data_IF_985413888777
#
_entry.id   IF_985413888777
#
_cell.length_a   1.000
_cell.length_b   1.000
_cell.length_c   1.000
_cell.angle_alpha   90.00
_cell.angle_beta   90.00
_cell.angle_gamma   90.00
#
_symmetry.space_group_name_H-M   'P 1'
#
loop_
_entity.id
_entity.type
_entity.pdbx_description
1 polymer ?
#
# COMPACT_ATOMS: atom_id res chain seq x y z
N UNK A 1 -6.37 -1.07 -2.59
CA UNK A 1 -6.01 0.11 -2.95
C UNK A 1 -7.09 0.96 -3.66
N UNK A 2 -7.23 1.71 -3.34
CA UNK A 2 -8.03 2.45 -4.51
C UNK A 2 -8.15 3.91 -3.94
N UNK A 3 -8.71 4.99 -4.26
CA UNK A 3 -8.91 6.29 -4.39
C UNK A 3 -10.02 6.65 -3.87
N UNK A 4 -9.73 6.82 -2.40
CA UNK A 4 -11.27 7.60 -1.42
C UNK A 4 -11.12 8.99 -1.54
N UNK A 5 -12.32 9.85 -1.46
CA UNK A 5 -12.46 11.38 -1.48
C UNK A 5 -12.72 11.39 0.36
N UNK A 6 -12.35 10.64 1.31
CA UNK A 6 -12.53 10.55 2.91
C UNK A 6 -12.08 9.58 3.51
N UNK A 7 -11.43 9.69 4.44
CA UNK A 7 -11.05 8.16 5.77
C UNK A 7 -12.13 7.53 6.17
N UNK A 8 -12.51 6.71 6.18
CA UNK A 8 -13.58 6.05 6.69
C UNK A 8 -13.24 5.84 8.80
N UNK A 9 -14.68 5.73 9.23
CA UNK A 9 -14.20 5.78 10.91
C UNK A 9 -13.72 4.49 11.53
N UNK A 10 -12.36 4.82 11.92
CA UNK A 10 -11.52 4.24 12.22
C UNK A 10 -10.21 4.18 11.48
N UNK A 11 -9.77 4.37 10.39
CA UNK A 11 -8.85 4.82 9.44
C UNK A 11 -7.91 6.18 10.42
N UNK A 12 -6.56 5.65 9.95
CA UNK A 12 -5.30 6.43 10.31
C UNK A 12 -5.18 7.06 9.07
N UNK A 13 -5.28 8.33 9.28
CA UNK A 13 -5.02 9.52 7.73
C UNK A 13 -3.40 9.79 8.19
N UNK A 14 -2.86 9.45 6.90
CA UNK A 14 -1.31 10.11 6.65
C UNK A 14 -1.14 10.41 5.97
N UNK A 15 -0.39 11.96 6.12
CA UNK A 15 -0.20 13.17 5.24
C UNK A 15 1.19 13.00 4.11
N UNK A 16 1.49 12.96 3.07
CA UNK A 16 2.86 12.52 2.94
C UNK A 16 2.86 13.29 1.08
N UNK A 17 3.53 14.25 0.86
CA UNK A 17 4.21 15.31 -0.62
C UNK A 17 2.56 15.64 -0.82
N UNK A 18 1.66 16.16 0.05
CA UNK A 18 0.63 16.45 -0.54
C UNK A 18 -0.96 15.48 -0.58
N UNK A 19 -0.39 14.26 -0.67
CA UNK A 19 -1.16 13.56 -0.89
C UNK A 19 -1.76 13.17 0.47
N UNK A 20 -3.26 12.70 0.99
CA UNK A 20 -3.76 11.99 2.16
C UNK A 20 -3.79 10.66 1.80
N UNK A 21 -3.37 9.50 2.63
CA UNK A 21 -3.30 8.19 2.42
C UNK A 21 -4.17 8.01 3.82
N UNK A 22 -5.58 7.09 3.72
CA UNK A 22 -5.66 6.61 4.05
C UNK A 22 -5.78 4.69 4.83
N UNK A 23 -5.49 4.37 6.01
CA UNK A 23 -5.01 2.86 5.94
C UNK A 23 -6.18 2.72 7.33
N UNK A 24 -6.83 1.50 7.06
CA UNK A 24 -7.65 0.62 8.15
C UNK A 24 -6.30 0.50 9.01
N UNK A 25 -6.68 0.14 10.39
CA UNK A 25 -6.12 0.31 11.33
C UNK A 25 -4.89 -1.29 11.39
N UNK A 26 -5.92 -2.21 10.95
CA UNK A 26 -5.05 -3.48 10.40
C UNK A 26 -3.86 -3.18 9.35
N UNK A 27 -3.93 -2.84 8.27
CA UNK A 27 -3.11 -2.24 7.21
C UNK A 27 -2.45 -1.41 7.54
N UNK A 28 -2.46 -0.45 8.63
CA UNK A 28 -1.50 0.32 9.75
C UNK A 28 -0.38 -0.76 10.17
N UNK A 29 -0.99 -1.20 10.72
CA UNK A 29 0.29 -2.82 11.12
C UNK A 29 1.33 -3.74 10.59
N UNK A 30 0.63 -3.94 9.08
CA UNK A 30 1.53 -4.25 8.38
C UNK A 30 1.74 -3.73 7.12
N UNK A 31 1.23 -2.14 7.23
CA UNK A 31 1.95 -1.22 5.86
C UNK A 31 3.14 -0.18 7.07
N UNK A 32 3.29 -0.26 8.33
CA UNK A 32 3.92 0.70 9.14
C UNK A 32 5.63 0.68 8.24
N UNK A 33 5.79 -0.22 8.07
CA UNK A 33 7.80 -0.52 7.26
C UNK A 33 7.63 -0.70 6.21
N UNK A 34 6.62 0.21 5.39
CA UNK A 34 6.20 -0.35 3.49
C UNK A 34 6.25 1.03 3.05
N UNK A 35 7.54 1.21 2.58
CA UNK A 35 7.65 2.71 1.75
C UNK A 35 6.68 2.26 0.00
N UNK A 36 5.60 4.00 -0.01
CA UNK A 36 5.17 3.66 -1.34
C UNK A 36 5.65 4.52 -2.24
N UNK A 37 6.07 3.52 -3.57
CA UNK A 37 6.76 4.55 -4.07
C UNK A 37 5.70 4.55 -5.46
N UNK A 38 5.47 5.74 -6.35
CA UNK A 38 5.52 5.66 -7.53
C UNK A 38 6.31 5.68 -9.03
N UNK A 39 6.21 4.27 -9.41
CA UNK A 39 7.35 4.04 -10.98
C UNK A 39 6.35 4.65 -11.91
N UNK A 40 6.97 5.32 -12.85
CA UNK A 40 5.87 5.37 -14.52
C UNK A 40 5.85 4.49 -14.75
N UNK A 41 5.34 3.81 -15.37
CA UNK A 41 4.43 2.75 -16.36
C UNK A 41 4.35 1.28 -15.48
N UNK A 42 4.79 1.39 -13.96
CA UNK A 42 4.45 0.53 -12.96
C UNK A 42 3.22 0.77 -12.34
N UNK A 43 2.91 2.04 -11.95
CA UNK A 43 2.22 2.46 -11.21
C UNK A 43 2.38 2.15 -9.66
N UNK A 44 1.83 2.41 -8.45
CA UNK A 44 2.34 2.43 -6.94
C UNK A 44 2.66 1.12 -6.63
N UNK A 45 4.37 1.12 -5.90
CA UNK A 45 4.85 0.22 -5.40
C UNK A 45 4.85 0.33 -4.25
N UNK A 46 5.13 -1.19 -3.34
CA UNK A 46 5.14 -0.87 -2.06
C UNK A 46 6.59 -2.15 -1.97
N UNK A 47 7.19 -1.60 -1.28
CA UNK A 47 8.62 -1.92 -0.68
C UNK A 47 8.64 -1.90 0.64
N UNK A 48 9.17 -2.96 1.14
CA UNK A 48 9.67 -2.90 2.58
C UNK A 48 8.72 -3.85 3.38
N UNK A 49 7.60 -3.85 2.83
CA UNK A 49 6.54 -5.51 3.57
C UNK A 49 7.33 -6.52 3.07
N UNK A 50 7.28 -7.44 4.77
CA UNK A 50 8.07 -8.78 5.03
C UNK A 50 6.46 -9.58 3.78
N UNK A 51 7.40 -9.49 2.43
CA UNK A 51 7.02 -10.59 1.60
C UNK A 51 7.02 -11.80 2.40
N UNK A 52 6.13 -12.73 2.89
CA UNK A 52 6.08 -13.62 2.43
C UNK A 52 6.10 -14.41 0.76
N UNK A 53 6.71 -14.63 0.78
CA UNK A 53 7.28 -14.73 -0.63
C UNK A 53 5.88 -15.76 -1.29
N UNK A 54 4.89 -14.96 -2.13
CA UNK A 54 4.41 -15.35 -2.60
C UNK A 54 4.87 -15.90 -3.95
N UNK A 55 5.01 -17.22 -3.98
CA UNK A 55 5.30 -17.93 -5.26
C UNK A 55 4.13 -17.54 -6.34
N UNK A 56 4.77 -16.30 -7.08
CA UNK A 56 4.02 -16.31 -8.83
C UNK A 56 4.89 -17.01 -9.54
N UNK A 57 4.88 -18.36 -8.61
CA UNK A 57 5.61 -19.48 -9.54
C UNK A 57 4.55 -19.84 -10.94
N UNK A 58 5.24 -19.07 -12.62
CA UNK A 58 4.70 -20.18 -13.62
C UNK A 58 3.83 -20.74 -14.05
N UNK A 59 2.37 -20.40 -14.23
CA UNK A 59 1.16 -20.27 -15.29
C UNK A 59 1.50 -20.22 -16.43
N UNK A 60 2.62 -21.27 -17.01
CA UNK A 60 3.40 -21.40 -18.72
C UNK A 60 2.93 -22.63 -19.07
N UNK A 61 1.41 -22.72 -19.11
CA UNK A 61 0.91 -23.89 -20.28
C UNK A 61 -0.32 -23.89 -20.19
#
# INVERSE_FOLDING_TARGET
MDIAKAAQAGDMTLEQSGLKVFLEDRANQMLTNTTIDFAEGQGFVLSGMQKESSSCGTCSC
#
